data_IF_366391230200
#
_entry.id   IF_366391230200
#
_cell.length_a   1.000
_cell.length_b   1.000
_cell.length_c   1.000
_cell.angle_alpha   90.00
_cell.angle_beta   90.00
_cell.angle_gamma   90.00
#
_symmetry.space_group_name_H-M   'P 1'
#
loop_
_entity.id
_entity.type
_entity.pdbx_description
1 polymer ?
#
# COMPACT_ATOMS: atom_id res chain seq x y z
N UNK A 1 36.34 -42.66 86.55
CA UNK A 1 34.86 -43.08 85.23
C UNK A 1 34.64 -41.62 84.33
N UNK A 2 36.08 -41.43 83.63
CA UNK A 2 35.83 -40.31 82.56
C UNK A 2 35.23 -40.47 80.93
N UNK A 3 33.93 -40.00 81.12
CA UNK A 3 32.99 -39.63 79.82
C UNK A 3 34.10 -38.43 79.05
N UNK A 4 34.22 -39.10 77.85
CA UNK A 4 34.18 -38.15 77.02
C UNK A 4 33.55 -37.77 76.13
N UNK A 5 33.19 -36.40 75.56
CA UNK A 5 32.73 -35.71 74.71
C UNK A 5 33.20 -36.03 73.28
N UNK A 6 31.66 -36.58 72.24
CA UNK A 6 32.37 -37.00 70.56
C UNK A 6 31.72 -35.47 70.35
N UNK A 7 32.20 -34.66 69.79
CA UNK A 7 32.27 -33.15 69.28
C UNK A 7 31.76 -33.67 67.52
N UNK A 8 30.93 -33.62 67.55
CA UNK A 8 29.95 -33.49 66.13
C UNK A 8 29.71 -32.25 65.34
N UNK A 9 30.61 -32.30 64.63
CA UNK A 9 30.49 -30.94 63.45
C UNK A 9 29.82 -30.87 62.14
N UNK A 10 28.54 -30.74 62.53
CA UNK A 10 27.29 -30.46 61.60
C UNK A 10 27.51 -29.32 60.28
N UNK A 11 28.22 -30.15 59.10
CA UNK A 11 28.70 -29.13 58.28
C UNK A 11 26.96 -28.92 57.53
N UNK A 12 26.26 -27.35 57.47
CA UNK A 12 25.38 -27.41 56.88
C UNK A 12 25.92 -26.93 55.16
N UNK A 13 25.31 -27.67 54.55
CA UNK A 13 26.01 -27.73 53.03
C UNK A 13 24.98 -26.13 52.43
N UNK A 14 25.16 -24.99 52.28
CA UNK A 14 24.19 -23.96 51.98
C UNK A 14 24.24 -24.37 50.52
N UNK A 15 23.43 -24.68 49.44
CA UNK A 15 23.24 -24.82 48.34
C UNK A 15 22.69 -23.37 47.57
N UNK A 16 23.54 -22.95 47.45
CA UNK A 16 23.28 -21.80 46.16
C UNK A 16 22.31 -22.15 45.21
N UNK A 17 21.29 -21.79 45.04
CA UNK A 17 20.37 -22.09 43.80
C UNK A 17 20.55 -20.68 43.14
N UNK A 18 21.71 -20.86 42.06
CA UNK A 18 21.76 -19.54 41.18
C UNK A 18 20.66 -19.68 40.16
N UNK A 19 19.78 -18.74 40.31
CA UNK A 19 18.35 -18.67 39.25
C UNK A 19 19.38 -17.83 38.09
N UNK A 20 19.59 -18.77 37.12
CA UNK A 20 19.75 -18.06 35.94
C UNK A 20 18.29 -17.52 35.16
N UNK A 21 18.27 -16.19 35.33
CA UNK A 21 17.11 -15.37 34.53
C UNK A 21 17.79 -15.02 33.44
N UNK A 22 17.12 -15.88 32.22
CA UNK A 22 17.37 -16.01 31.02
C UNK A 22 16.76 -14.69 30.88
N UNK A 23 17.27 -13.69 30.63
CA UNK A 23 16.73 -12.26 29.89
C UNK A 23 17.03 -12.37 28.66
N UNK A 24 15.81 -13.35 27.80
CA UNK A 24 15.35 -13.32 26.53
C UNK A 24 15.25 -11.50 26.26
N UNK A 25 16.61 -11.01 25.56
CA UNK A 25 16.59 -9.82 24.82
C UNK A 25 16.17 -10.37 23.07
N UNK A 26 14.56 -10.16 23.00
CA UNK A 26 14.19 -10.30 22.18
C UNK A 26 15.13 -9.36 21.30
N UNK A 27 15.79 -9.69 20.32
CA UNK A 27 16.65 -9.35 19.07
C UNK A 27 14.98 -8.89 18.16
N UNK A 28 15.03 -7.49 18.19
CA UNK A 28 14.10 -7.03 17.30
C UNK A 28 14.83 -7.41 16.00
N UNK A 29 14.26 -8.38 15.09
CA UNK A 29 14.82 -8.41 14.24
C UNK A 29 14.69 -7.57 12.94
N UNK A 30 15.60 -6.31 13.00
CA UNK A 30 15.76 -5.65 11.73
C UNK A 30 14.96 -6.06 10.74
N UNK A 31 14.11 -5.57 10.61
CA UNK A 31 12.86 -6.41 8.97
C UNK A 31 14.53 -6.16 8.01
N UNK A 32 14.77 -7.74 6.80
CA UNK A 32 15.57 -8.15 6.69
C UNK A 32 16.04 -6.91 5.65
N UNK A 33 17.13 -6.42 6.02
CA UNK A 33 17.74 -5.35 4.39
C UNK A 33 16.81 -6.02 3.23
N UNK A 34 16.26 -5.39 2.64
CA UNK A 34 15.11 -5.49 1.50
C UNK A 34 16.36 -4.88 0.30
N UNK A 35 17.15 -6.49 -0.70
CA UNK A 35 17.67 -6.35 -0.84
C UNK A 35 17.60 -5.85 -2.56
N UNK A 36 17.88 -4.47 -2.54
CA UNK A 36 17.43 -3.58 -4.01
C UNK A 36 18.11 -4.66 -5.18
N UNK A 37 17.53 -5.32 -5.76
CA UNK A 37 17.67 -6.13 -6.86
C UNK A 37 17.94 -4.83 -7.91
N UNK A 38 18.73 -4.65 -8.61
CA UNK A 38 19.26 -4.23 -9.58
C UNK A 38 17.96 -4.24 -11.02
N UNK A 39 17.30 -3.48 -11.28
CA UNK A 39 17.02 -3.45 -12.83
C UNK A 39 16.18 -4.63 -13.23
N UNK A 40 15.19 -5.24 -12.72
CA UNK A 40 14.99 -6.11 -13.44
C UNK A 40 12.95 -6.09 -12.79
N UNK A 41 12.21 -6.33 -13.47
CA UNK A 41 11.10 -6.69 -13.34
C UNK A 41 10.61 -8.30 -12.86
N UNK A 42 10.28 -8.50 -12.04
CA UNK A 42 10.40 -10.34 -11.64
C UNK A 42 8.37 -10.07 -11.93
N UNK A 43 8.34 -11.72 -12.04
CA UNK A 43 7.21 -12.24 -11.67
C UNK A 43 6.71 -11.62 -10.12
N UNK A 44 5.28 -11.23 -9.72
CA UNK A 44 4.97 -10.64 -8.34
C UNK A 44 4.72 -11.68 -7.99
N UNK A 45 4.93 -12.04 -7.06
CA UNK A 45 4.92 -13.09 -5.86
C UNK A 45 3.96 -12.83 -4.48
N UNK A 46 2.31 -13.29 -5.00
CA UNK A 46 1.38 -13.51 -4.20
C UNK A 46 1.18 -14.63 -2.95
N UNK A 47 1.04 -13.98 -1.80
CA UNK A 47 0.78 -14.95 -1.06
C UNK A 47 -0.86 -15.34 -1.04
N UNK A 48 -0.57 -16.56 -1.50
CA UNK A 48 -2.29 -17.27 -1.26
C UNK A 48 -2.46 -17.89 -0.19
N UNK A 49 -4.06 -17.76 0.63
CA UNK A 49 -4.29 -18.12 1.39
C UNK A 49 -5.75 -17.32 1.41
N UNK A 50 -6.85 -18.15 2.12
CA UNK A 50 -8.36 -17.99 2.04
C UNK A 50 -8.68 -17.73 3.62
N UNK A 51 -8.09 -16.78 4.15
CA UNK A 51 -7.95 -16.54 5.58
C UNK A 51 -8.99 -16.05 6.12
N UNK A 52 -10.85 -15.76 6.74
CA UNK A 52 -11.22 -15.21 7.42
C UNK A 52 -10.99 -14.28 8.42
N UNK A 53 -10.90 -12.93 8.98
CA UNK A 53 -10.84 -12.48 9.70
C UNK A 53 -11.93 -12.52 10.77
N UNK A 54 -11.23 -12.99 12.00
CA UNK A 54 -12.40 -13.20 13.16
C UNK A 54 -13.02 -11.68 13.40
N UNK A 55 -12.24 -10.41 13.10
CA UNK A 55 -12.70 -9.16 13.36
C UNK A 55 -14.01 -8.87 12.23
N UNK A 56 -15.20 -8.58 12.50
CA UNK A 56 -15.81 -8.17 11.66
C UNK A 56 -15.71 -6.63 11.04
N UNK A 57 -15.69 -6.70 9.74
CA UNK A 57 -15.58 -5.30 8.81
C UNK A 57 -16.54 -4.27 9.47
N UNK A 58 -16.26 -3.02 9.68
CA UNK A 58 -17.22 -1.84 10.25
C UNK A 58 -17.27 -0.53 9.12
N UNK A 59 -17.87 -0.30 8.38
CA UNK A 59 -17.81 0.78 7.36
C UNK A 59 -18.62 1.18 7.80
N UNK A 60 -19.15 2.37 8.24
CA UNK A 60 -20.26 3.95 8.24
C UNK A 60 -20.19 5.06 7.54
N UNK A 61 -20.77 5.44 6.13
CA UNK A 61 -20.72 6.41 5.51
C UNK A 61 -22.08 7.59 5.84
N UNK A 62 -21.66 8.52 5.95
CA UNK A 62 -23.26 9.93 6.22
C UNK A 62 -22.28 11.09 5.32
N UNK A 63 -23.44 11.36 5.27
CA UNK A 63 -23.20 12.93 3.98
C UNK A 63 -23.66 14.14 5.16
N UNK A 64 -23.02 15.37 5.20
CA UNK A 64 -24.09 16.05 5.62
C UNK A 64 -22.52 17.67 5.75
N UNK A 65 -22.89 18.69 5.56
CA UNK A 65 -22.36 20.38 5.15
C UNK A 65 -21.73 20.10 4.06
N UNK A 66 -22.14 19.01 2.87
CA UNK A 66 -21.19 19.11 1.61
C UNK A 66 -19.93 17.86 1.89
N UNK A 67 -19.77 17.57 2.86
CA UNK A 67 -19.04 16.64 3.20
C UNK A 67 -19.12 14.91 2.93
N UNK A 68 -18.66 13.79 3.00
CA UNK A 68 -18.91 12.45 3.04
C UNK A 68 -18.23 12.21 4.50
N UNK A 69 -18.42 11.73 5.38
CA UNK A 69 -18.09 11.34 6.19
C UNK A 69 -17.58 9.72 6.18
N UNK A 70 -16.58 9.40 6.27
CA UNK A 70 -16.75 8.00 5.82
C UNK A 70 -15.57 7.54 7.56
N UNK A 71 -16.60 6.32 8.40
CA UNK A 71 -15.90 5.90 9.31
C UNK A 71 -15.42 4.59 9.61
N UNK A 72 -14.69 3.81 9.66
CA UNK A 72 -13.89 2.15 9.16
C UNK A 72 -12.96 2.00 10.48
N UNK A 73 -13.05 0.81 10.64
CA UNK A 73 -12.32 0.04 11.69
C UNK A 73 -11.41 -0.43 10.55
N UNK A 74 -10.66 -0.24 9.33
CA UNK A 74 -9.90 -0.53 8.46
C UNK A 74 -9.55 -2.46 7.88
N UNK A 75 -10.79 -3.07 9.26
CA UNK A 75 -10.76 -4.52 8.74
C UNK A 75 -11.60 -5.06 7.35
N UNK A 76 -10.77 -5.56 6.17
CA UNK A 76 -11.68 -6.07 5.21
C UNK A 76 -12.62 -7.37 5.37
N UNK A 77 -13.73 -6.79 4.37
CA UNK A 77 -14.73 -7.63 4.08
C UNK A 77 -14.71 -8.97 3.60
N UNK A 78 -13.46 -9.33 2.74
CA UNK A 78 -13.25 -10.47 2.24
C UNK A 78 -11.88 -11.18 2.82
N UNK A 79 -11.66 -12.52 2.27
CA UNK A 79 -10.66 -13.02 2.84
C UNK A 79 -9.35 -12.52 2.52
N UNK A 80 -8.09 -12.61 3.09
CA UNK A 80 -6.99 -12.27 3.06
C UNK A 80 -6.12 -13.61 2.82
N UNK A 81 -4.96 -13.36 2.68
CA UNK A 81 -3.50 -13.74 2.37
C UNK A 81 -3.25 -14.13 3.93
N UNK A 82 -1.75 -15.01 4.08
CA UNK A 82 -1.34 -14.97 5.59
C UNK A 82 -0.89 -13.72 5.76
N UNK A 83 -0.91 -13.28 7.08
CA UNK A 83 -0.10 -12.40 7.70
C UNK A 83 0.39 -12.86 8.93
N UNK A 84 1.51 -12.33 9.49
CA UNK A 84 2.48 -12.42 8.72
C UNK A 84 3.13 -13.27 7.83
N UNK A 85 3.82 -12.41 6.86
CA UNK A 85 5.10 -13.44 5.75
C UNK A 85 6.24 -12.78 5.22
N UNK A 86 6.73 -13.72 4.66
CA UNK A 86 7.77 -13.07 4.62
C UNK A 86 8.28 -12.09 3.71
N UNK A 87 7.30 -11.44 3.16
CA UNK A 87 7.51 -10.18 2.72
C UNK A 87 7.18 -8.79 3.01
N UNK A 88 6.34 -9.61 4.27
CA UNK A 88 5.59 -8.48 5.13
C UNK A 88 5.38 -8.66 6.77
N UNK A 89 6.10 -8.41 7.57
CA UNK A 89 6.01 -9.28 9.04
C UNK A 89 4.96 -8.38 9.59
N UNK A 90 4.36 -7.92 9.17
CA UNK A 90 3.19 -7.07 10.41
C UNK A 90 1.78 -7.85 9.50
N UNK A 91 1.33 -8.01 11.36
CA UNK A 91 -0.09 -8.77 11.29
C UNK A 91 -1.69 -7.65 11.00
N UNK A 92 -2.66 -7.79 10.95
CA UNK A 92 -3.94 -7.08 10.35
C UNK A 92 -3.82 -6.67 11.81
N UNK A 93 -4.89 -5.71 12.20
CA UNK A 93 -5.41 -5.06 13.39
C UNK A 93 -6.24 -4.10 12.79
N UNK A 94 -7.68 -4.28 13.71
CA UNK A 94 -8.30 -3.04 13.71
C UNK A 94 -7.61 -1.77 14.01
N UNK A 95 -8.09 -0.76 13.35
CA UNK A 95 -7.69 0.57 13.44
C UNK A 95 -9.09 1.63 13.09
N UNK A 96 -9.52 2.06 14.24
CA UNK A 96 -10.92 3.04 14.02
C UNK A 96 -10.13 4.63 13.27
N UNK A 97 -10.33 4.80 12.16
CA UNK A 97 -10.37 5.68 11.39
C UNK A 97 -11.68 6.33 10.85
N UNK A 98 -11.51 7.68 10.50
CA UNK A 98 -12.30 8.88 9.79
C UNK A 98 -11.85 9.50 8.67
N UNK A 99 -12.46 9.14 7.97
CA UNK A 99 -11.95 10.31 6.38
C UNK A 99 -13.25 10.75 5.69
N UNK A 100 -12.70 12.49 6.03
CA UNK A 100 -13.62 13.38 5.40
C UNK A 100 -13.11 13.18 3.21
N UNK A 101 -14.55 13.85 3.27
CA UNK A 101 -14.14 14.20 1.24
C UNK A 101 -15.09 14.81 0.89
N UNK A 102 -15.01 16.03 -0.01
CA UNK A 102 -15.85 16.55 -0.38
C UNK A 102 -17.29 16.04 -1.29
N UNK A 103 -18.86 15.97 -1.32
CA UNK A 103 -20.26 15.17 -1.89
C UNK A 103 -19.62 16.27 -3.22
N UNK A 104 -19.40 17.18 -3.68
CA UNK A 104 -19.32 17.70 -5.03
C UNK A 104 -17.57 18.32 -4.45
N UNK A 105 -17.19 17.25 -5.47
CA UNK A 105 -16.00 17.88 -5.85
C UNK A 105 -15.37 18.36 -6.89
N UNK A 106 -14.27 19.22 -6.97
CA UNK A 106 -14.54 19.98 -7.78
C UNK A 106 -12.53 19.64 -8.60
N UNK A 107 -12.42 20.14 -9.64
CA UNK A 107 -11.42 19.96 -10.59
C UNK A 107 -10.45 20.88 -9.95
N UNK A 108 -8.86 20.27 -9.84
CA UNK A 108 -8.31 21.52 -9.81
C UNK A 108 -7.46 22.08 -11.12
N UNK A 109 -6.84 22.80 -11.11
CA UNK A 109 -6.40 23.97 -12.38
C UNK A 109 -5.61 22.77 -12.66
N UNK A 110 -4.81 21.56 -12.61
CA UNK A 110 -3.54 21.09 -12.76
C UNK A 110 -3.79 20.06 -12.02
N UNK A 111 -3.35 18.73 -12.38
CA UNK A 111 -3.34 17.66 -12.01
C UNK A 111 -2.12 17.80 -10.68
N UNK A 112 -2.97 17.25 -9.11
CA UNK A 112 -2.18 17.18 -8.12
C UNK A 112 -0.95 16.02 -8.27
N UNK A 113 0.26 15.87 -7.84
CA UNK A 113 0.75 14.88 -7.73
C UNK A 113 0.57 13.84 -6.47
N UNK A 114 0.58 12.83 -6.80
CA UNK A 114 1.15 11.59 -5.28
C UNK A 114 2.19 12.00 -4.65
N UNK A 115 2.23 12.09 -3.54
CA UNK A 115 3.29 12.30 -2.45
C UNK A 115 3.34 10.22 -1.47
N UNK A 116 4.24 10.73 -1.14
CA UNK A 116 4.53 9.19 -0.41
C UNK A 116 4.21 9.54 0.66
N UNK A 117 2.88 8.54 1.22
CA UNK A 117 2.33 8.16 2.42
C UNK A 117 0.91 8.56 2.24
N UNK A 118 0.40 9.40 1.24
CA UNK A 118 -0.66 9.36 1.02
C UNK A 118 -1.41 8.44 0.44
N UNK A 119 -2.49 8.06 0.97
CA UNK A 119 -3.15 7.39 0.12
C UNK A 119 -4.29 7.70 -0.81
N UNK A 120 -4.50 7.21 -2.00
CA UNK A 120 -5.22 7.51 -2.88
C UNK A 120 -6.79 7.91 -2.17
N UNK A 121 -7.21 6.60 -2.01
CA UNK A 121 -8.76 6.89 -1.64
C UNK A 121 -9.07 5.83 -0.75
N UNK A 122 -10.35 5.69 -0.26
CA UNK A 122 -10.81 4.53 0.07
C UNK A 122 -11.67 3.51 -0.28
N UNK A 123 -11.66 2.19 -0.18
CA UNK A 123 -12.47 1.54 -0.89
C UNK A 123 -13.86 1.44 0.04
N UNK A 124 -14.99 1.66 -0.23
CA UNK A 124 -16.68 1.28 0.09
C UNK A 124 -16.47 0.23 1.57
N UNK A 125 -15.30 -0.76 1.23
CA UNK A 125 -15.38 -1.63 2.51
C UNK A 125 -14.39 -1.09 3.83
N UNK A 126 -14.08 0.22 3.49
CA UNK A 126 -12.91 0.86 4.53
C UNK A 126 -11.77 0.71 4.31
N UNK A 127 -10.86 -0.08 3.53
CA UNK A 127 -9.43 -0.54 3.21
C UNK A 127 -9.38 0.55 2.31
N UNK A 128 -8.11 1.11 2.63
CA UNK A 128 -7.16 1.91 2.04
C UNK A 128 -6.76 2.22 0.29
N UNK A 129 -6.38 2.74 -0.44
CA UNK A 129 -5.67 2.16 -1.82
C UNK A 129 -4.86 3.23 -1.52
N UNK A 130 -3.70 2.32 -1.35
CA UNK A 130 -2.12 3.12 -1.32
C UNK A 130 -1.57 2.56 -2.54
N UNK A 131 -1.32 3.26 -3.58
CA UNK A 131 -0.07 2.85 -5.17
C UNK A 131 1.19 3.00 -4.96
N UNK A 132 1.43 3.38 -3.65
CA UNK A 132 3.05 3.59 -3.26
C UNK A 132 3.71 2.63 -2.64
N UNK A 133 5.20 2.15 -3.19
CA UNK A 133 6.45 1.36 -2.36
C UNK A 133 6.63 2.39 -1.55
N UNK A 134 7.58 2.10 -0.40
CA UNK A 134 8.62 2.91 0.37
C UNK A 134 9.79 2.71 0.06
N UNK A 135 9.76 1.85 -1.11
CA UNK A 135 11.32 1.56 -1.88
C UNK A 135 11.53 2.62 -2.19
N UNK A 136 12.92 2.61 -2.89
CA UNK A 136 13.86 3.57 -3.62
C UNK A 136 15.26 3.05 -4.04
N UNK A 137 15.26 3.00 -5.05
CA UNK A 137 16.81 2.65 -5.34
C UNK A 137 18.00 2.86 -4.40
N UNK A 138 18.84 2.19 -3.63
CA UNK A 138 19.64 2.51 -3.04
C UNK A 138 19.29 2.15 -1.47
N UNK A 139 17.62 2.73 -1.10
CA UNK A 139 17.18 3.16 -0.23
C UNK A 139 17.00 4.36 0.18
N UNK A 140 17.74 5.58 -0.93
CA UNK A 140 17.49 6.70 -0.59
C UNK A 140 16.07 7.30 -1.34
N UNK A 141 15.33 7.75 -0.58
CA UNK A 141 14.15 8.90 -1.51
C UNK A 141 14.82 9.85 -2.52
N UNK A 142 15.62 10.02 -2.35
CA UNK A 142 16.58 11.52 -2.91
C UNK A 142 16.90 10.89 -4.00
N UNK A 143 17.01 9.41 -4.52
CA UNK A 143 17.48 8.96 -6.28
C UNK A 143 16.34 9.71 -6.55
N UNK A 144 15.13 9.56 -6.48
CA UNK A 144 13.51 9.98 -7.01
C UNK A 144 13.20 8.51 -8.24
N UNK A 145 14.17 7.79 -7.59
CA UNK A 145 13.96 6.43 -8.45
C UNK A 145 12.78 5.53 -7.33
N UNK A 146 11.97 5.58 -7.18
CA UNK A 146 10.76 4.65 -6.70
C UNK A 146 10.37 3.18 -7.13
N UNK A 147 10.73 2.42 -6.24
CA UNK A 147 9.94 1.43 -7.05
C UNK A 147 8.67 0.92 -6.79
N UNK A 148 8.51 0.28 -8.25
CA UNK A 148 6.72 -0.02 -8.59
C UNK A 148 6.53 -1.30 -7.52
N UNK A 149 5.58 -0.92 -6.80
CA UNK A 149 4.90 -2.03 -6.01
C UNK A 149 4.71 -3.28 -6.65
N UNK A 150 4.10 -3.08 -7.56
CA UNK A 150 3.55 -4.40 -8.17
C UNK A 150 4.66 -5.11 -9.10
N UNK A 151 5.70 -4.09 -9.03
CA UNK A 151 6.81 -4.67 -10.16
C UNK A 151 7.41 -5.79 -10.05
N UNK A 152 7.04 -6.35 -9.04
CA UNK A 152 7.95 -7.44 -8.65
C UNK A 152 9.68 -7.43 -8.12
N UNK A 153 10.12 -6.45 -8.34
CA UNK A 153 11.15 -6.50 -8.07
C UNK A 153 11.66 -6.40 -6.75
N UNK A 154 10.95 -5.68 -5.58
CA UNK A 154 10.70 -5.32 -4.00
C UNK A 154 9.36 -6.48 -3.55
N UNK A 155 9.93 -7.24 -3.19
CA UNK A 155 8.80 -8.51 -2.14
C UNK A 155 8.04 -7.71 -1.24
N UNK A 156 7.41 -7.50 -0.90
CA UNK A 156 6.40 -6.70 -0.51
C UNK A 156 4.81 -7.30 0.44
N UNK A 157 5.01 -8.75 0.05
CA UNK A 157 4.38 -10.07 0.68
C UNK A 157 2.56 -9.62 0.39
N UNK A 158 2.45 -9.12 -0.80
CA UNK A 158 1.36 -8.83 -1.59
C UNK A 158 0.54 -10.08 -0.96
N UNK A 159 -1.25 -10.23 -0.80
CA UNK A 159 -1.69 -11.63 -1.14
C UNK A 159 -2.68 -11.15 -2.21
N UNK A 160 -3.57 -12.10 -2.70
CA UNK A 160 -4.16 -12.00 -4.36
C UNK A 160 -4.93 -11.02 -4.32
N UNK A 161 -5.35 -9.85 -2.72
CA UNK A 161 -5.54 -9.00 -3.43
C UNK A 161 -5.12 -8.10 -3.92
N UNK A 162 -3.58 -7.80 -3.87
CA UNK A 162 -2.73 -7.22 -4.27
C UNK A 162 -2.59 -6.11 -2.64
N UNK A 163 -3.04 -6.80 -1.95
CA UNK A 163 -2.43 -6.14 -0.52
C UNK A 163 -1.67 -6.28 0.67
N UNK A 164 -1.30 -5.78 1.26
CA UNK A 164 -0.52 -6.17 2.54
C UNK A 164 -0.86 -5.24 3.14
N UNK A 165 -0.07 -5.57 5.07
CA UNK A 165 0.22 -4.82 6.09
C UNK A 165 0.91 -3.71 6.40
N UNK A 166 0.32 -2.62 6.74
CA UNK A 166 0.91 -1.44 7.14
C UNK A 166 1.87 -1.70 8.55
N UNK A 167 2.92 -1.41 9.12
CA UNK A 167 3.53 -1.35 10.20
C UNK A 167 2.21 -0.91 11.46
N UNK A 168 1.48 -0.10 11.38
CA UNK A 168 0.31 -0.11 12.40
C UNK A 168 -0.74 -0.70 12.33
N UNK A 169 -0.57 -2.41 11.86
CA UNK A 169 -1.66 -3.16 11.32
C UNK A 169 -3.15 -2.67 10.35
N UNK A 170 -2.92 -1.58 9.75
CA UNK A 170 -3.60 -1.50 8.57
C UNK A 170 -3.70 -1.94 7.00
N UNK A 171 -4.54 -3.05 7.10
CA UNK A 171 -4.28 -3.94 5.53
C UNK A 171 -4.43 -2.78 4.62
N UNK A 172 -4.20 -2.71 3.04
CA UNK A 172 -4.64 -1.87 2.28
C UNK A 172 -4.28 -2.10 0.95
N UNK A 173 -4.86 -1.46 -0.16
CA UNK A 173 -4.61 -1.84 -1.47
C UNK A 173 -3.93 -1.49 -2.54
N UNK A 174 -2.20 -1.97 -2.75
CA UNK A 174 -1.82 -1.68 -3.92
C UNK A 174 -2.21 -1.94 -5.34
N UNK A 175 -3.18 -2.66 -5.60
CA UNK A 175 -3.55 -2.76 -7.08
C UNK A 175 -5.01 -3.67 -7.09
N UNK A 176 -5.30 -3.95 -7.68
CA UNK A 176 -6.86 -4.41 -8.07
C UNK A 176 -7.57 -5.29 -6.95
N UNK A 177 -8.41 -4.87 -6.42
CA UNK A 177 -9.10 -5.51 -4.96
C UNK A 177 -9.84 -6.22 -5.46
N UNK A 178 -9.36 -7.77 -5.40
CA UNK A 178 -9.85 -9.10 -6.15
C UNK A 178 -11.22 -9.53 -5.39
N UNK A 179 -11.06 -9.35 -3.93
CA UNK A 179 -12.02 -9.80 -3.09
C UNK A 179 -13.03 -8.41 -3.02
N UNK A 180 -12.76 -7.49 -3.18
CA UNK A 180 -13.90 -6.55 -2.92
C UNK A 180 -14.24 -6.45 -4.36
N UNK A 181 -13.89 -6.70 -5.23
CA UNK A 181 -14.78 -6.57 -6.56
C UNK A 181 -15.54 -7.98 -6.51
N UNK A 182 -15.45 -8.78 -5.87
CA UNK A 182 -15.97 -10.40 -5.59
C UNK A 182 -16.95 -10.31 -4.62
N UNK A 183 -17.17 -9.49 -3.83
CA UNK A 183 -18.22 -9.08 -2.98
C UNK A 183 -19.10 -8.31 -3.14
N UNK A 184 -18.89 -7.26 -4.24
CA UNK A 184 -19.74 -6.53 -5.10
C UNK A 184 -20.11 -7.00 -6.29
N UNK A 185 -19.93 -8.38 -6.38
CA UNK A 185 -20.52 -8.62 -7.68
C UNK A 185 -19.84 -8.53 -8.90
N UNK A 186 -18.69 -7.98 -9.10
CA UNK A 186 -18.31 -7.24 -10.66
C UNK A 186 -18.30 -8.62 -11.16
N UNK A 187 -19.22 -7.97 -12.38
CA UNK A 187 -19.41 -8.70 -13.71
C UNK A 187 -18.81 -7.64 -15.10
N UNK A 188 -17.89 -8.67 -15.98
CA UNK A 188 -17.18 -8.04 -16.76
C UNK A 188 -17.45 -7.92 -18.05
N UNK A 189 -19.26 -7.73 -17.94
CA UNK A 189 -20.09 -7.56 -18.82
C UNK A 189 -20.43 -6.56 -18.86
N UNK A 190 -20.47 -5.76 -17.39
CA UNK A 190 -21.20 -4.69 -17.23
C UNK A 190 -20.36 -3.52 -16.81
N UNK A 191 -20.84 -2.23 -16.92
CA UNK A 191 -19.88 -1.19 -15.90
C UNK A 191 -19.69 -1.77 -14.53
N UNK A 192 -18.52 -1.55 -14.62
CA UNK A 192 -18.11 -1.45 -12.59
C UNK A 192 -18.92 -1.22 -11.52
N UNK A 193 -18.84 -1.56 -10.78
CA UNK A 193 -19.61 -0.75 -9.31
C UNK A 193 -18.71 0.07 -8.92
N UNK A 194 -19.35 0.79 -8.27
CA UNK A 194 -18.60 2.20 -7.33
C UNK A 194 -17.89 1.34 -6.13
N UNK A 195 -16.01 1.16 -6.14
CA UNK A 195 -15.65 0.47 -5.26
C UNK A 195 -14.98 1.42 -4.06
N UNK A 196 -15.10 2.97 -4.22
CA UNK A 196 -14.91 3.56 -3.21
C UNK A 196 -14.56 5.03 -3.63
N UNK A 197 -13.99 5.99 -2.89
CA UNK A 197 -13.72 7.91 -2.85
C UNK A 197 -12.46 8.19 -3.29
N UNK A 198 -12.09 8.93 -3.90
CA UNK A 198 -10.97 9.23 -3.78
C UNK A 198 -10.63 10.19 -2.96
N UNK A 199 -8.80 10.89 -2.47
CA UNK A 199 -9.23 11.43 -1.60
C UNK A 199 -9.53 13.02 -1.72
N UNK A 200 -9.68 13.47 -3.08
CA UNK A 200 -10.47 14.59 -3.63
C UNK A 200 -11.79 14.54 -3.59
N UNK A 201 -12.28 13.27 -3.52
CA UNK A 201 -14.00 13.05 -3.46
C UNK A 201 -14.33 12.55 -4.33
N UNK A 202 -13.56 12.78 -5.50
CA UNK A 202 -14.22 11.80 -6.51
C UNK A 202 -14.23 10.45 -6.43
N UNK A 203 -15.47 9.92 -7.12
CA UNK A 203 -15.47 8.41 -7.22
C UNK A 203 -14.61 7.49 -8.27
N UNK A 204 -14.71 6.30 -7.21
CA UNK A 204 -13.12 4.91 -7.84
C UNK A 204 -14.15 4.38 -8.10
N UNK A 205 -14.14 3.46 -9.53
CA UNK A 205 -14.57 2.61 -10.37
C UNK A 205 -13.28 1.62 -10.72
N UNK A 206 -13.58 0.57 -11.07
CA UNK A 206 -12.31 -0.60 -11.82
C UNK A 206 -12.52 -1.46 -13.04
N UNK A 207 -11.98 -1.25 -13.83
CA UNK A 207 -11.70 -2.22 -14.75
C UNK A 207 -12.94 -1.55 -16.12
N UNK A 208 -14.26 -1.67 -15.77
CA UNK A 208 -15.01 -1.22 -17.10
C UNK A 208 -16.24 -0.49 -16.98
N UNK A 209 -16.08 0.24 -18.45
CA UNK A 209 -16.54 1.63 -18.39
C UNK A 209 -17.30 1.54 -19.56
N UNK A 210 -18.62 2.59 -19.86
CA UNK A 210 -19.24 3.01 -21.11
C UNK A 210 -17.74 2.94 -22.06
N UNK A 211 -18.39 2.45 -23.10
CA UNK A 211 -17.57 3.20 -24.51
C UNK A 211 -17.66 4.79 -24.91
N UNK A 212 -18.70 4.87 -25.14
CA UNK A 212 -18.94 6.51 -24.98
C UNK A 212 -19.25 7.08 -23.64
N UNK A 213 -18.38 8.09 -23.58
CA UNK A 213 -18.70 8.26 -21.72
C UNK A 213 -19.65 9.09 -21.35
N UNK A 214 -20.69 9.79 -22.06
CA UNK A 214 -21.43 10.36 -22.34
C UNK A 214 -23.01 9.68 -22.71
N UNK A 215 -23.37 7.96 -22.88
CA UNK A 215 -23.56 7.70 -23.29
C UNK A 215 -23.76 6.22 -22.58
N UNK A 216 -24.80 5.95 -21.44
CA UNK A 216 -24.84 4.83 -20.46
C UNK A 216 -25.99 3.57 -21.60
N UNK A 217 -25.79 3.66 -22.58
CA UNK A 217 -26.57 2.65 -23.32
C UNK A 217 -25.40 2.10 -24.19
N UNK A 218 -24.50 2.71 -24.34
CA UNK A 218 -22.97 2.55 -25.01
C UNK A 218 -22.61 1.14 -25.01
N UNK A 219 -22.01 -0.07 -25.38
CA UNK A 219 -21.17 -0.89 -25.25
C UNK A 219 -20.40 -0.79 -23.93
N UNK A 220 -20.27 -1.54 -23.31
CA UNK A 220 -19.20 -1.24 -21.93
C UNK A 220 -17.35 -2.51 -22.28
N UNK A 221 -17.07 -1.77 -22.24
CA UNK A 221 -15.50 -2.27 -22.37
C UNK A 221 -14.49 -1.94 -21.04
N UNK A 222 -13.38 -3.03 -21.07
CA UNK A 222 -12.19 -2.53 -20.31
C UNK A 222 -11.41 -1.45 -20.64
N UNK A 223 -11.35 -0.58 -19.40
CA UNK A 223 -10.49 0.77 -19.44
C UNK A 223 -9.21 0.64 -20.30
N UNK A 224 -8.54 1.54 -20.88
CA UNK A 224 -6.95 1.18 -20.79
C UNK A 224 -6.51 2.71 -20.30
N UNK A 225 -5.53 3.27 -19.37
CA UNK A 225 -4.77 4.05 -19.19
C UNK A 225 -4.37 4.37 -20.39
N UNK A 226 -4.02 5.43 -20.33
CA UNK A 226 -2.79 6.52 -21.77
C UNK A 226 -1.56 6.52 -20.88
N UNK A 227 -0.83 5.35 -20.72
CA UNK A 227 0.24 5.01 -20.18
C UNK A 227 1.22 4.17 -21.06
N UNK A 228 2.68 4.46 -20.95
CA UNK A 228 3.22 3.25 -21.44
C UNK A 228 4.95 2.99 -20.73
N UNK A 229 5.56 2.14 -20.85
CA UNK A 229 7.10 2.38 -20.78
C UNK A 229 7.44 3.10 -21.59
N UNK A 230 8.71 4.03 -21.37
CA UNK A 230 9.10 5.16 -21.98
C UNK A 230 10.57 3.64 -22.80
N UNK A 231 10.49 4.66 -23.86
CA UNK A 231 11.48 3.96 -24.72
C UNK A 231 12.67 4.07 -24.39
N UNK A 232 14.05 3.48 -24.66
CA UNK A 232 15.38 3.27 -24.41
C UNK A 232 15.93 2.98 -23.27
N UNK A 233 16.53 3.53 -22.33
CA UNK A 233 17.08 3.11 -20.97
C UNK A 233 17.35 4.04 -20.38
N UNK A 234 17.63 3.49 -18.89
CA UNK A 234 17.49 4.71 -17.98
C UNK A 234 18.81 5.74 -18.14
N UNK A 235 19.13 6.53 -17.19
CA UNK A 235 20.15 6.91 -17.08
C UNK A 235 20.74 6.01 -16.21
N UNK A 236 22.29 6.29 -15.73
CA UNK A 236 23.25 6.09 -15.01
C UNK A 236 23.71 4.28 -15.59
N UNK A 237 24.20 3.43 -14.84
CA UNK A 237 24.77 1.90 -14.89
C UNK A 237 25.79 2.16 -15.69
N UNK A 238 26.70 3.13 -15.29
CA UNK A 238 28.17 3.24 -15.89
C UNK A 238 28.86 3.05 -14.84
N UNK A 239 29.89 1.87 -14.56
CA UNK A 239 30.78 1.74 -13.52
C UNK A 239 31.25 2.90 -12.53
N UNK A 240 30.93 3.00 -11.50
CA UNK A 240 30.86 4.43 -10.73
C UNK A 240 30.16 5.07 -10.25
N UNK A 241 29.23 4.94 -11.36
CA UNK A 241 28.14 5.99 -11.00
C UNK A 241 26.71 5.61 -10.75
N UNK A 242 26.35 5.24 -9.35
CA UNK A 242 25.45 4.68 -9.03
C UNK A 242 24.21 5.54 -8.52
N UNK A 243 23.62 6.73 -8.95
CA UNK A 243 23.12 7.63 -8.66
C UNK A 243 21.47 6.99 -9.69
N UNK A 244 21.75 6.99 -10.39
CA UNK A 244 20.38 6.19 -11.18
C UNK A 244 20.83 4.89 -11.55
N UNK A 245 19.86 4.18 -11.80
CA UNK A 245 19.60 2.72 -11.47
C UNK A 245 20.26 1.93 -12.90
N UNK A 246 20.32 3.09 -14.17
CA UNK A 246 20.54 2.17 -15.66
C UNK A 246 19.41 0.78 -15.81
N UNK A 247 19.96 0.38 -16.96
CA UNK A 247 18.77 -0.79 -18.11
C UNK A 247 18.22 -0.06 -18.49
N UNK A 248 16.78 -0.98 -18.60
CA UNK A 248 15.75 -0.70 -19.73
C UNK A 248 15.00 -0.37 -19.30
N UNK A 249 13.87 0.39 -19.18
CA UNK A 249 12.69 0.78 -19.47
C UNK A 249 11.50 -0.84 -18.96
N UNK A 250 11.45 -1.19 -17.83
CA UNK A 250 10.89 -2.27 -18.05
C UNK A 250 9.86 -2.38 -16.76
N UNK A 251 9.05 -1.28 -16.04
CA UNK A 251 8.41 -1.03 -14.73
C UNK A 251 9.00 -1.59 -13.79
N UNK A 252 10.32 -1.98 -13.38
CA UNK A 252 11.06 -2.06 -12.04
C UNK A 252 10.59 -0.45 -11.21
N UNK A 253 10.80 0.50 -11.99
CA UNK A 253 10.13 1.53 -10.87
C UNK A 253 8.97 2.60 -11.67
N UNK A 254 8.99 2.94 -11.11
CA UNK A 254 7.25 4.66 -11.17
C UNK A 254 7.97 5.14 -12.29
N UNK A 255 8.95 5.66 -12.09
CA UNK A 255 9.72 6.91 -13.38
C UNK A 255 9.99 5.93 -15.02
N UNK A 256 9.24 5.06 -14.51
CA UNK A 256 9.86 3.81 -15.82
C UNK A 256 8.90 4.48 -17.34
N UNK A 257 7.78 4.58 -16.33
CA UNK A 257 6.47 4.92 -17.11
C UNK A 257 6.27 6.13 -17.72
N UNK A 258 5.27 6.64 -19.40
CA UNK A 258 5.43 7.69 -19.65
C UNK A 258 4.05 7.62 -19.41
N UNK A 259 3.32 9.21 -19.59
CA UNK A 259 1.59 9.27 -20.31
C UNK A 259 1.75 9.79 -21.63
N UNK A 260 1.07 9.18 -22.15
CA UNK A 260 1.05 9.18 -23.84
C UNK A 260 -1.00 10.03 -24.40
N UNK A 261 -1.09 11.13 -24.42
CA UNK A 261 -2.44 11.80 -24.38
C UNK A 261 -2.61 10.92 -26.05
N UNK A 262 -4.42 10.50 -25.55
CA UNK A 262 -4.74 9.60 -26.49
C UNK A 262 -4.59 7.92 -26.65
N UNK A 263 -3.37 7.55 -26.28
CA UNK A 263 -2.89 6.24 -26.04
C UNK A 263 -4.19 5.29 -25.95
N UNK A 264 -4.63 5.08 -24.25
CA UNK A 264 -6.41 5.04 -24.03
C UNK A 264 -7.06 5.98 -23.78
N UNK A 265 -8.33 5.30 -23.01
CA UNK A 265 -9.76 5.64 -22.80
C UNK A 265 -9.58 7.29 -22.07
N UNK A 266 -8.32 6.96 -20.97
CA UNK A 266 -8.49 7.51 -19.43
C UNK A 266 -6.98 8.82 -19.41
N UNK A 267 -7.53 10.17 -19.07
CA UNK A 267 -6.46 11.15 -18.67
C UNK A 267 -5.03 10.69 -18.19
N UNK A 268 -3.78 11.86 -17.65
CA UNK A 268 -3.31 11.85 -16.83
C UNK A 268 -3.73 11.15 -15.40
N UNK A 269 -4.75 11.20 -14.88
CA UNK A 269 -4.92 11.03 -13.58
C UNK A 269 -5.68 9.89 -13.37
N UNK A 270 -5.07 8.87 -14.26
CA UNK A 270 -6.22 7.35 -14.46
C UNK A 270 -7.76 7.62 -14.71
N UNK A 271 -8.29 8.92 -14.91
CA UNK A 271 -9.62 8.99 -15.10
C UNK A 271 -10.51 9.32 -16.37
N UNK A 272 -11.44 10.01 -16.32
CA UNK A 272 -12.49 11.05 -17.47
C UNK A 272 -13.77 11.59 -16.64
N UNK A 273 -14.09 12.17 -17.86
CA UNK A 273 -15.56 12.67 -17.50
C UNK A 273 -16.63 11.88 -18.06
N UNK A 274 -17.41 11.11 -17.15
CA UNK A 274 -18.36 10.51 -18.04
C UNK A 274 -19.92 9.90 -16.93
N UNK A 275 -20.71 9.56 -17.68
CA UNK A 275 -21.85 9.32 -17.14
C UNK A 275 -21.44 7.97 -16.37
N UNK A 276 -22.13 7.27 -15.96
CA UNK A 276 -21.88 5.84 -14.43
C UNK A 276 -23.28 5.62 -14.14
N UNK A 277 -23.60 4.45 -13.26
CA UNK A 277 -24.95 3.97 -12.70
C UNK A 277 -25.17 4.89 -11.78
N UNK A 278 -24.39 5.36 -10.71
CA UNK A 278 -24.27 5.98 -9.56
C UNK A 278 -24.23 7.61 -10.24
N UNK A 279 -23.83 7.75 -11.18
CA UNK A 279 -23.49 9.30 -11.96
C UNK A 279 -23.93 9.46 -12.72
N UNK A 280 -25.48 9.62 -13.53
CA UNK A 280 -26.66 9.54 -15.11
C UNK A 280 -26.28 10.48 -15.30
N UNK A 281 -25.71 11.72 -14.50
CA UNK A 281 -25.48 13.22 -15.06
C UNK A 281 -24.23 13.65 -15.66
N UNK A 282 -23.35 12.28 -15.35
CA UNK A 282 -21.90 12.42 -15.62
C UNK A 282 -21.21 13.22 -14.15
N UNK A 283 -19.98 12.88 -14.19
CA UNK A 283 -18.78 13.46 -12.89
C UNK A 283 -17.28 12.85 -13.08
N UNK A 284 -16.59 13.94 -12.87
CA UNK A 284 -15.07 13.26 -13.35
C UNK A 284 -15.55 11.77 -12.52
N UNK A 285 -14.50 10.55 -12.94
CA UNK A 285 -14.46 9.52 -11.89
C UNK A 285 -12.78 8.44 -12.40
N UNK A 286 -12.54 8.21 -11.16
CA UNK A 286 -11.00 7.60 -11.39
C UNK A 286 -11.43 5.99 -11.95
N UNK A 287 -10.57 5.34 -12.54
CA UNK A 287 -10.49 3.63 -12.59
C UNK A 287 -9.28 3.25 -12.24
N UNK A 288 -9.57 1.92 -11.58
CA UNK A 288 -8.36 0.98 -11.83
C UNK A 288 -8.33 0.22 -12.29
N UNK A 289 -7.03 0.39 -13.27
CA UNK A 289 -6.81 -1.01 -14.22
C UNK A 289 -5.86 -1.93 -14.26
N UNK A 290 -6.00 -2.74 -14.84
CA UNK A 290 -5.07 -3.31 -15.12
C UNK A 290 -3.37 -3.52 -15.84
N UNK A 291 -3.27 -2.66 -16.66
CA UNK A 291 -2.32 -1.50 -17.01
C UNK A 291 -1.98 -0.67 -15.87
N UNK A 292 -0.85 -0.17 -15.99
CA UNK A 292 0.00 0.77 -15.16
C UNK A 292 -0.41 2.01 -15.54
N UNK A 293 -1.26 2.70 -15.19
CA UNK A 293 -0.87 3.39 -13.05
C UNK A 293 -2.36 2.09 -13.00
N UNK A 294 -1.93 1.03 -11.85
CA UNK A 294 -3.51 0.18 -11.61
C UNK A 294 -4.11 0.95 -10.95
N UNK A 295 -3.26 1.99 -9.67
CA UNK A 295 -4.51 2.81 -8.77
C UNK A 295 -3.37 3.95 -9.67
N UNK A 296 -4.37 5.48 -9.45
CA UNK A 296 -3.94 6.40 -9.76
C UNK A 296 -2.88 6.76 -9.15
N UNK A 297 -1.67 7.92 -9.92
CA UNK A 297 -0.66 8.42 -9.44
C UNK A 297 -0.86 9.79 -8.98
N UNK A 298 -2.13 10.53 -9.54
CA UNK A 298 -2.10 11.77 -9.53
C UNK A 298 -3.83 12.02 -9.31
N UNK A 299 -3.79 13.52 -8.74
CA UNK A 299 -5.20 13.77 -7.91
C UNK A 299 -6.37 14.54 -9.34
N UNK A 300 -7.32 14.59 -9.89
CA UNK A 300 -7.93 15.86 -10.61
C UNK A 300 -7.89 16.89 -9.44
N UNK A 301 -8.50 16.47 -8.62
CA UNK A 301 -9.14 17.86 -7.35
C UNK A 301 -7.59 17.53 -6.36
N UNK A 302 -8.24 17.90 -5.23
CA UNK A 302 -7.13 18.82 -4.20
C UNK A 302 -7.52 17.37 -3.36
N UNK A 303 -6.32 16.52 -3.11
CA UNK A 303 -6.96 15.81 -1.81
C UNK A 303 -6.94 16.41 -0.37
N UNK A 304 -7.82 15.51 0.42
CA UNK A 304 -7.59 15.83 1.85
C UNK A 304 -6.72 15.28 2.45
N UNK A 305 -5.78 16.01 3.53
CA UNK A 305 -5.01 15.68 4.57
C UNK A 305 -4.79 14.43 5.46
N UNK A 306 -6.23 14.30 5.65
CA UNK A 306 -6.52 13.35 6.57
C UNK A 306 -5.98 11.90 5.83
N UNK A 307 -5.84 11.83 4.78
CA UNK A 307 -5.56 10.37 4.24
C UNK A 307 -3.37 10.34 3.98
N UNK A 308 -3.21 11.60 4.27
CA UNK A 308 -1.85 11.04 4.78
C UNK A 308 -1.27 10.22 5.96
N UNK A 309 -0.78 9.07 5.54
CA UNK A 309 -0.06 8.44 6.97
C UNK A 309 0.64 9.33 7.84
N UNK A 310 0.40 9.58 8.95
CA UNK A 310 0.82 9.90 10.37
C UNK A 310 2.22 8.75 9.97
N UNK A 311 3.06 9.37 9.28
CA UNK A 311 4.59 9.05 9.92
C UNK A 311 4.59 8.99 11.49
N UNK A 312 4.75 7.93 12.57
CA UNK A 312 4.77 8.01 13.40
C UNK A 312 6.71 9.26 13.71
N UNK A 313 7.02 10.04 14.88
CA UNK A 313 8.21 10.25 14.62
C UNK A 313 9.24 9.21 14.06
N UNK A 314 9.92 9.45 13.09
CA UNK A 314 10.93 8.51 12.61
C UNK A 314 11.92 8.86 13.71
N UNK A 315 12.57 7.77 13.98
CA UNK A 315 13.71 7.43 14.82
C UNK A 315 14.86 8.42 13.93
N UNK A 316 14.62 9.45 14.14
CA UNK A 316 16.34 10.19 13.43
C UNK A 316 17.61 9.30 13.42
N UNK A 317 18.32 9.09 12.84
CA UNK A 317 19.81 8.33 12.25
C UNK A 317 20.20 8.96 14.20
N UNK A 318 20.37 7.45 14.67
CA UNK A 318 20.63 7.50 16.34
C UNK A 318 22.41 8.12 16.08
N UNK A 319 22.75 8.82 17.11
CA UNK A 319 23.98 9.70 17.20
C UNK A 319 25.12 8.71 16.84
N UNK A 320 26.15 8.96 15.85
CA UNK A 320 27.17 8.82 15.55
C UNK A 320 28.12 8.30 17.01
N UNK A 321 28.16 6.77 17.37
CA UNK A 321 29.26 6.81 18.03
C UNK A 321 29.96 7.28 18.12
N UNK A 322 30.96 7.92 18.29
CA UNK A 322 32.58 8.22 18.68
C UNK A 322 33.52 6.75 18.00
N UNK A 323 34.30 7.03 16.88
CA UNK A 323 35.07 6.62 16.48
C UNK A 323 35.84 6.15 17.83
N UNK A 324 36.28 4.83 18.05
CA UNK A 324 38.10 4.51 18.81
C UNK A 324 38.87 4.32 17.75
N UNK A 325 39.39 5.31 17.90
CA UNK A 325 40.63 5.93 17.23
C UNK A 325 41.60 4.64 18.25
N UNK A 326 42.66 3.72 17.32
CA UNK A 326 43.22 2.72 17.52
C UNK A 326 44.05 1.87 16.49
#
# INVERSE_FOLDING_TARGET
MKLRRKNGSVRVLLAAVTTCVLVAVGLAQRPPMRRHTANQKRELQLVRADIRLDTRNEVSVSAADGERVIRVNSIPDHAVGQFPNRGNPHSIAERVATFRVPTQPREGRTPTQMRLGLNFGIAVNGVLFDPGAAEFWLGDPRSGWQYEALGGAVSLGLDENYAHVQPDGKYHYHGIPTGLLKSLKFDAGKHSPLIGWAADGFPIYALNGFTDPDDATSEVIELKPSYRLKPGRRPGGRQGDNRDPGGVYDGTFVNDYEFVDGLGQLDECNGRFCVTPDFPNGTYVYFLTHDWPTIPRQFRGTPDSGFQNRMGPGRGPGPRRPGFDR
#
